data_IF_532718153538
#
_entry.id   IF_532718153538
#
_cell.length_a   1.000
_cell.length_b   1.000
_cell.length_c   1.000
_cell.angle_alpha   90.00
_cell.angle_beta   90.00
_cell.angle_gamma   90.00
#
_symmetry.space_group_name_H-M   'P 1'
#
loop_
_entity.id
_entity.type
_entity.pdbx_description
1 polymer ?
#
# COMPACT_ATOMS: atom_id res chain seq x y z
N UNK A 1 26.98 21.41 11.85
CA UNK A 1 25.97 21.49 12.17
C UNK A 1 24.44 22.43 11.33
N UNK A 2 24.28 21.22 10.31
CA UNK A 2 23.42 22.09 9.35
C UNK A 2 21.83 22.66 9.86
N UNK A 3 22.06 23.62 9.46
CA UNK A 3 20.34 24.69 9.31
C UNK A 3 19.27 23.89 8.46
N UNK A 4 18.97 22.94 8.87
CA UNK A 4 18.43 21.85 8.41
C UNK A 4 16.77 21.78 8.56
N UNK A 5 16.49 22.43 9.54
CA UNK A 5 14.99 22.31 10.37
C UNK A 5 14.38 23.65 10.60
N UNK A 6 14.32 24.37 9.71
CA UNK A 6 13.66 25.79 9.72
C UNK A 6 12.49 25.79 9.29
N UNK A 7 12.37 25.16 8.98
CA UNK A 7 10.68 25.05 7.60
C UNK A 7 9.77 24.20 8.68
N UNK A 8 10.45 23.51 9.50
CA UNK A 8 9.46 22.48 10.38
C UNK A 8 9.04 23.63 11.36
N UNK A 9 9.35 24.57 11.90
CA UNK A 9 9.01 25.45 12.72
C UNK A 9 7.60 26.19 12.88
N UNK A 10 7.68 26.64 11.37
CA UNK A 10 6.00 27.50 11.26
C UNK A 10 5.28 27.37 10.49
N UNK A 11 4.88 25.63 10.47
CA UNK A 11 3.58 25.35 9.60
C UNK A 11 2.39 24.89 11.05
N UNK A 12 1.34 25.13 10.60
CA UNK A 12 0.27 25.44 11.31
C UNK A 12 -0.21 23.57 11.17
N UNK A 13 0.86 22.49 11.22
CA UNK A 13 1.00 21.50 11.56
C UNK A 13 0.31 20.25 12.22
N UNK A 14 -0.76 21.04 13.18
CA UNK A 14 -1.52 20.84 14.37
C UNK A 14 -2.88 20.57 13.23
N UNK A 15 -3.24 21.33 12.32
CA UNK A 15 -4.41 20.85 11.38
C UNK A 15 -4.54 20.35 10.37
N UNK A 16 -3.30 19.75 9.65
CA UNK A 16 -2.70 18.81 8.82
C UNK A 16 -3.61 17.38 8.77
N UNK A 17 -4.78 16.91 7.96
CA UNK A 17 -5.24 15.59 7.95
C UNK A 17 -4.81 14.86 7.08
N UNK A 18 -4.55 15.17 5.65
CA UNK A 18 -3.86 15.03 4.89
C UNK A 18 -2.05 15.16 4.24
N UNK A 19 -1.19 14.48 4.12
CA UNK A 19 -0.06 14.46 4.17
C UNK A 19 0.45 13.10 2.86
N UNK A 20 1.36 13.92 1.72
CA UNK A 20 1.40 12.90 0.64
C UNK A 20 3.07 13.38 0.73
N UNK A 21 4.15 11.98 1.13
CA UNK A 21 5.90 12.23 0.86
C UNK A 21 5.91 11.07 -0.08
N UNK A 22 6.38 11.66 -0.94
CA UNK A 22 7.89 11.25 -1.70
C UNK A 22 9.20 11.56 -1.49
N UNK A 23 9.90 10.74 -1.31
CA UNK A 23 11.45 10.78 -1.90
C UNK A 23 12.18 11.26 -0.45
N UNK A 24 11.14 11.00 0.73
CA UNK A 24 11.56 11.45 2.23
C UNK A 24 12.26 10.52 2.95
N UNK A 25 13.74 10.94 3.20
CA UNK A 25 14.38 9.61 4.43
C UNK A 25 13.49 8.88 5.44
N UNK A 26 13.55 7.89 6.05
CA UNK A 26 12.58 7.01 7.32
C UNK A 26 12.83 8.09 8.10
N UNK A 27 14.36 8.98 8.78
CA UNK A 27 14.47 9.67 9.92
C UNK A 27 13.82 11.02 9.98
N UNK A 28 13.43 11.65 8.66
CA UNK A 28 12.48 12.43 8.20
C UNK A 28 11.14 12.53 8.27
N UNK A 29 10.74 11.69 7.61
CA UNK A 29 9.39 10.79 7.67
C UNK A 29 8.69 10.60 8.78
N UNK A 30 9.59 9.99 10.05
CA UNK A 30 9.22 9.58 11.14
C UNK A 30 9.01 10.98 12.16
N UNK A 31 9.81 11.71 12.35
CA UNK A 31 9.95 13.17 12.35
C UNK A 31 8.62 13.68 12.27
N UNK A 32 8.33 13.80 10.86
CA UNK A 32 6.92 14.47 10.40
C UNK A 32 5.72 14.08 11.02
N UNK A 33 5.28 12.45 11.02
CA UNK A 33 4.12 11.94 11.33
C UNK A 33 4.22 12.48 12.76
N UNK A 34 5.14 12.32 13.85
CA UNK A 34 5.04 12.58 14.97
C UNK A 34 4.38 13.66 16.00
N UNK A 35 4.92 14.99 14.41
CA UNK A 35 4.14 16.33 14.65
C UNK A 35 2.54 16.58 13.78
N UNK A 36 2.14 15.61 12.96
CA UNK A 36 1.19 15.68 12.30
C UNK A 36 -0.31 14.65 12.96
N UNK A 37 -0.59 15.16 14.10
CA UNK A 37 -1.30 14.49 15.31
C UNK A 37 -2.37 14.35 14.70
N UNK A 38 -3.39 14.68 13.93
CA UNK A 38 -4.74 14.89 13.21
C UNK A 38 -4.36 14.20 11.88
N UNK A 39 -3.43 13.44 11.07
CA UNK A 39 -3.46 12.76 10.38
C UNK A 39 -4.82 11.70 10.22
N UNK A 40 -5.82 11.90 9.18
CA UNK A 40 -6.53 10.69 8.82
C UNK A 40 -6.09 10.31 6.96
N UNK A 41 -5.09 10.59 6.74
CA UNK A 41 -4.87 10.57 5.13
C UNK A 41 -3.27 10.35 4.86
N UNK A 42 -2.45 9.51 4.41
CA UNK A 42 -1.13 8.82 4.44
C UNK A 42 -0.96 8.50 3.32
N UNK A 43 -0.18 8.94 2.23
CA UNK A 43 0.89 8.66 0.91
C UNK A 43 2.15 8.64 1.36
N UNK A 44 2.34 7.64 1.44
CA UNK A 44 3.94 7.76 1.38
C UNK A 44 4.86 7.19 0.21
N UNK A 45 5.59 6.95 -0.58
CA UNK A 45 6.10 6.29 -1.59
C UNK A 45 7.53 6.46 -1.48
N UNK A 46 8.53 5.29 -1.72
CA UNK A 46 9.71 4.69 -1.19
C UNK A 46 10.18 5.26 -3.00
N UNK A 47 11.51 5.08 -2.90
CA UNK A 47 12.23 4.71 -4.01
C UNK A 47 13.22 4.13 -4.16
N UNK A 48 13.53 3.04 -2.39
CA UNK A 48 14.62 2.27 -2.69
C UNK A 48 14.32 1.29 -1.10
N UNK A 49 14.06 0.21 -1.88
CA UNK A 49 14.05 -1.07 -0.39
C UNK A 49 14.94 -1.02 0.43
N UNK A 50 15.82 -0.01 0.31
CA UNK A 50 17.28 -0.48 1.40
C UNK A 50 17.31 1.13 2.39
N UNK A 51 16.27 1.89 1.80
CA UNK A 51 15.65 2.54 3.22
C UNK A 51 14.32 3.05 3.42
N UNK A 52 13.85 1.30 3.39
CA UNK A 52 12.39 1.88 3.75
C UNK A 52 11.98 2.12 5.57
N UNK A 53 11.19 2.80 6.03
CA UNK A 53 11.04 3.34 7.53
C UNK A 53 10.20 2.05 8.40
N UNK A 54 9.81 1.89 9.00
CA UNK A 54 9.00 1.34 9.89
C UNK A 54 8.15 2.10 10.48
N UNK A 55 6.93 2.04 9.15
CA UNK A 55 6.16 2.71 9.02
C UNK A 55 5.39 2.44 9.75
N UNK A 56 4.56 1.60 10.36
CA UNK A 56 4.16 1.57 11.16
C UNK A 56 3.84 1.73 12.45
N UNK A 57 5.79 1.58 13.10
CA UNK A 57 5.83 2.32 14.19
C UNK A 57 5.79 3.58 14.02
N UNK A 58 6.01 4.21 12.94
CA UNK A 58 5.96 5.60 12.92
C UNK A 58 4.13 6.49 12.64
N UNK A 59 3.76 5.79 12.30
CA UNK A 59 2.19 6.59 11.92
C UNK A 59 1.24 5.46 13.18
N UNK A 60 1.86 4.84 13.82
CA UNK A 60 1.18 4.37 15.44
C UNK A 60 0.23 5.89 15.89
N UNK A 61 0.73 6.83 16.51
CA UNK A 61 0.18 7.58 17.02
C UNK A 61 -1.11 8.00 16.39
N UNK A 62 -1.11 7.72 15.11
CA UNK A 62 -2.47 8.50 14.39
C UNK A 62 -3.37 7.12 14.45
N UNK A 63 -3.11 5.93 14.45
CA UNK A 63 -3.73 4.58 14.53
C UNK A 63 -5.48 4.69 14.60
N UNK A 64 -6.16 5.78 15.94
CA UNK A 64 -7.22 5.87 16.23
C UNK A 64 -8.20 6.61 15.10
N UNK A 65 -7.36 7.08 14.38
CA UNK A 65 -7.62 8.28 13.10
C UNK A 65 -7.43 8.26 11.94
N UNK A 66 -6.12 7.55 11.65
CA UNK A 66 -6.08 6.98 10.12
C UNK A 66 -6.93 6.49 9.13
N UNK A 67 -7.46 6.88 8.55
CA UNK A 67 -8.48 6.38 7.48
C UNK A 67 -8.43 6.23 6.31
N UNK A 68 -7.00 6.29 5.73
CA UNK A 68 -6.27 6.18 4.88
C UNK A 68 -4.87 5.88 4.98
N UNK A 69 -4.38 4.81 4.13
CA UNK A 69 -3.10 4.23 4.42
C UNK A 69 -2.68 4.54 2.62
N UNK A 70 -1.89 5.16 2.21
CA UNK A 70 -1.21 4.63 0.64
C UNK A 70 0.60 4.19 1.00
N UNK A 71 0.88 3.28 0.94
CA UNK A 71 2.37 3.06 0.92
C UNK A 71 2.70 1.75 -0.15
N UNK A 72 3.67 2.18 -0.97
CA UNK A 72 4.20 1.64 -1.76
C UNK A 72 5.55 2.12 -2.50
N UNK A 73 6.01 1.47 -2.94
CA UNK A 73 7.25 2.06 -3.57
C UNK A 73 6.91 2.50 -5.25
N UNK A 74 7.94 3.46 -5.37
CA UNK A 74 7.86 4.02 -6.75
C UNK A 74 9.19 3.69 -7.82
N UNK A 75 8.61 2.29 -8.48
CA UNK A 75 9.80 2.19 -9.63
C UNK A 75 9.55 3.30 -10.51
N UNK A 76 11.29 3.68 -11.10
CA UNK A 76 11.64 4.68 -12.08
C UNK A 76 11.07 4.18 -13.38
N UNK A 77 10.80 5.05 -14.25
CA UNK A 77 10.32 4.18 -15.56
C UNK A 77 11.38 4.25 -16.64
N UNK A 78 11.82 2.48 -16.47
CA UNK A 78 12.56 1.95 -16.84
C UNK A 78 11.90 0.24 -17.10
N UNK A 79 13.11 -0.25 -18.20
CA UNK A 79 11.96 -0.95 -19.20
C UNK A 79 12.46 -3.10 -18.52
N UNK A 80 12.63 -2.58 -17.36
CA UNK A 80 12.60 -4.13 -16.44
C UNK A 80 11.14 -4.76 -15.75
N UNK A 81 11.05 -5.87 -15.60
CA UNK A 81 10.22 -6.52 -14.56
C UNK A 81 10.12 -5.94 -13.11
N UNK A 82 9.41 -5.51 -12.41
CA UNK A 82 9.30 -5.03 -11.35
C UNK A 82 10.20 -5.90 -10.22
N UNK A 83 9.79 -7.14 -10.20
CA UNK A 83 10.33 -8.16 -9.68
C UNK A 83 11.80 -8.48 -9.23
N UNK A 84 12.12 -7.94 -10.72
CA UNK A 84 13.72 -7.61 -10.85
C UNK A 84 14.58 -6.78 -9.93
N UNK A 85 13.86 -5.93 -9.33
CA UNK A 85 13.84 -4.68 -8.76
C UNK A 85 13.93 -5.12 -7.07
N UNK A 86 13.03 -6.02 -6.74
CA UNK A 86 13.12 -6.51 -5.36
C UNK A 86 14.23 -7.18 -4.55
N UNK A 87 14.16 -6.69 -3.61
CA UNK A 87 15.72 -7.56 -2.94
C UNK A 87 15.41 -8.61 -3.22
N UNK A 88 16.94 -9.52 -2.59
CA UNK A 88 16.80 -11.08 -2.67
C UNK A 88 16.31 -11.30 -1.10
N UNK A 89 15.03 -11.01 -0.55
CA UNK A 89 14.26 -11.38 0.66
C UNK A 89 15.01 -10.41 2.47
N UNK A 90 16.30 -9.75 2.10
CA UNK A 90 16.40 -9.26 3.12
C UNK A 90 14.96 -7.42 3.78
N UNK A 91 14.29 -7.32 3.26
CA UNK A 91 13.39 -6.60 3.87
C UNK A 91 12.09 -7.43 5.17
N UNK A 92 12.09 -6.81 5.52
CA UNK A 92 10.99 -6.62 6.68
C UNK A 92 9.12 -6.46 5.64
N UNK A 93 8.21 -7.13 6.05
CA UNK A 93 7.04 -6.88 5.73
C UNK A 93 5.94 -6.15 6.51
N UNK A 94 5.06 -6.21 6.31
CA UNK A 94 3.87 -5.02 6.91
C UNK A 94 2.61 -6.42 7.07
N UNK A 95 2.92 -7.23 8.60
CA UNK A 95 2.22 -8.00 8.98
C UNK A 95 1.00 -7.96 9.70
N UNK A 96 0.64 -6.70 10.61
CA UNK A 96 -0.57 -6.20 10.98
C UNK A 96 -0.98 -4.52 10.93
N UNK A 97 -2.22 -4.67 10.59
CA UNK A 97 -2.37 -2.82 10.45
C UNK A 97 -3.74 -2.89 11.46
N UNK A 98 -4.27 -3.94 12.53
CA UNK A 98 -5.28 -4.44 13.39
C UNK A 98 -5.87 -3.33 14.49
N UNK A 99 -4.57 -2.26 14.92
CA UNK A 99 -4.36 -1.62 15.46
C UNK A 99 -5.13 -0.39 15.16
N UNK A 100 -5.33 -0.15 13.63
CA UNK A 100 -5.66 0.96 13.00
C UNK A 100 -7.56 0.90 12.94
N UNK A 101 -8.01 1.27 13.82
CA UNK A 101 -9.19 0.73 14.25
C UNK A 101 -10.32 1.78 13.29
N UNK A 102 -9.88 2.83 12.55
CA UNK A 102 -10.12 3.61 11.79
C UNK A 102 -10.22 3.73 10.46
N UNK A 103 -9.29 2.30 9.85
CA UNK A 103 -8.38 2.47 8.47
C UNK A 103 -9.43 2.07 7.58
N UNK A 104 -10.06 2.87 7.11
CA UNK A 104 -11.01 2.04 5.79
C UNK A 104 -10.46 2.02 4.45
N UNK A 105 -9.26 2.52 3.85
CA UNK A 105 -8.66 2.76 2.62
C UNK A 105 -7.11 2.10 2.82
N UNK A 106 -6.93 0.61 2.14
CA UNK A 106 -5.34 0.04 2.01
C UNK A 106 -5.15 0.50 0.75
N UNK A 107 -3.99 1.25 0.38
CA UNK A 107 -2.95 1.31 -0.73
C UNK A 107 -2.04 0.33 -0.50
N UNK A 108 -1.97 -0.50 -0.86
CA UNK A 108 -0.52 -1.26 -0.56
C UNK A 108 0.16 -1.65 -1.61
N UNK A 109 1.94 -2.13 -1.66
CA UNK A 109 2.35 -2.80 -2.53
C UNK A 109 2.49 -4.14 -2.35
N UNK A 110 2.74 -4.93 -2.94
CA UNK A 110 2.46 -6.17 -2.85
C UNK A 110 4.49 -6.54 -2.52
N UNK A 111 5.08 -6.07 -2.56
CA UNK A 111 6.44 -6.21 -2.02
C UNK A 111 6.25 -5.92 -0.21
N UNK A 112 5.93 -5.09 0.13
CA UNK A 112 5.20 -4.94 1.48
C UNK A 112 4.70 -6.53 2.30
N UNK A 113 3.99 -6.95 1.48
CA UNK A 113 3.38 -8.44 2.26
C UNK A 113 3.92 -9.43 1.78
N UNK A 114 4.76 -9.49 0.47
CA UNK A 114 5.18 -10.85 0.40
C UNK A 114 6.94 -10.74 -0.11
N UNK A 115 7.50 -11.70 0.53
CA UNK A 115 8.95 -11.55 0.37
C UNK A 115 9.01 -12.79 -0.80
N UNK A 116 10.36 -12.24 -1.37
CA UNK A 116 10.24 -13.55 -3.36
C UNK A 116 10.68 -15.21 -2.88
N UNK A 117 10.94 -15.33 -1.27
CA UNK A 117 11.29 -16.54 -0.69
C UNK A 117 9.48 -16.94 0.00
N UNK A 118 8.98 -16.13 -0.20
CA UNK A 118 8.23 -16.55 0.51
C UNK A 118 6.87 -17.42 -0.02
N UNK A 119 5.82 -18.69 0.53
CA UNK A 119 5.45 -19.52 -0.02
C UNK A 119 3.61 -18.89 0.81
N UNK A 120 2.89 -19.09 -0.53
CA UNK A 120 1.46 -18.62 -0.56
C UNK A 120 1.13 -19.77 0.93
N UNK A 121 0.12 -18.90 2.07
CA UNK A 121 -0.10 -19.79 2.89
C UNK A 121 -1.59 -19.00 3.17
N UNK A 122 -2.35 -18.45 2.32
CA UNK A 122 -3.43 -18.20 2.71
C UNK A 122 -4.42 -17.47 3.93
N UNK A 123 -3.10 -16.75 4.63
CA UNK A 123 -3.68 -16.18 5.57
C UNK A 123 -3.10 -14.44 5.85
N UNK A 124 -2.39 -14.09 4.82
CA UNK A 124 -1.53 -12.93 5.18
C UNK A 124 -2.46 -11.92 4.94
N UNK A 125 -3.34 -11.58 4.07
CA UNK A 125 -4.52 -10.30 4.07
C UNK A 125 -5.36 -10.39 5.46
N UNK A 126 -5.83 -11.81 5.66
CA UNK A 126 -6.82 -11.53 7.01
C UNK A 126 -5.72 -11.25 8.47
N UNK A 127 -4.73 -11.60 8.56
CA UNK A 127 -3.96 -10.98 9.34
C UNK A 127 -3.72 -9.56 9.56
N UNK A 128 -3.06 -8.91 8.48
CA UNK A 128 -3.00 -7.49 8.06
C UNK A 128 -3.88 -6.80 8.53
N UNK A 129 -5.13 -6.92 7.74
CA UNK A 129 -6.31 -6.34 7.53
C UNK A 129 -7.00 -5.75 8.99
N UNK A 130 -7.60 -4.50 9.52
CA UNK A 130 -8.66 -4.37 10.36
C UNK A 130 -9.80 -4.45 10.08
N UNK A 131 -10.82 -4.59 11.29
CA UNK A 131 -12.28 -4.90 10.65
C UNK A 131 -13.30 -3.46 10.16
N UNK A 132 -12.46 -2.97 10.41
CA UNK A 132 -13.27 -1.42 9.88
C UNK A 132 -12.40 -1.19 7.82
N UNK A 133 -12.14 -1.85 7.44
CA UNK A 133 -11.72 -2.15 6.09
C UNK A 133 -12.82 -2.03 5.05
N UNK A 134 -12.79 -0.80 4.49
CA UNK A 134 -13.49 -0.97 3.29
C UNK A 134 -12.94 -1.19 1.78
N UNK A 135 -11.85 -0.51 1.99
CA UNK A 135 -11.00 -1.18 0.01
C UNK A 135 -9.57 -0.92 0.61
N UNK A 136 -9.45 -1.85 -0.43
CA UNK A 136 -8.13 -2.48 -0.95
C UNK A 136 -7.68 -2.77 -2.17
N UNK A 137 -6.67 -2.03 -1.84
CA UNK A 137 -5.69 -1.69 -3.35
C UNK A 137 -4.38 -2.82 -2.86
N UNK A 138 -4.06 -3.64 -4.04
CA UNK A 138 -2.65 -4.40 -4.18
C UNK A 138 -2.20 -3.58 -5.17
N UNK A 139 -0.82 -2.98 -4.83
CA UNK A 139 -0.44 -2.55 -6.08
C UNK A 139 0.61 -3.06 -6.48
N UNK A 140 1.28 -3.31 -8.12
CA UNK A 140 2.26 -3.85 -8.45
C UNK A 140 2.35 -5.61 -8.17
N UNK A 141 1.33 -6.36 -8.17
CA UNK A 141 1.54 -7.45 -7.89
C UNK A 141 1.65 -8.24 -8.95
N UNK A 142 2.89 -8.93 -8.62
CA UNK A 142 4.02 -9.54 -9.51
C UNK A 142 4.03 -11.42 -9.23
N UNK A 143 3.37 -11.79 -8.07
CA UNK A 143 3.54 -13.39 -7.82
C UNK A 143 1.79 -13.46 -7.23
N UNK A 144 1.74 -14.71 -6.92
CA UNK A 144 0.62 -15.58 -6.63
C UNK A 144 0.19 -15.00 -5.58
N UNK A 145 -1.38 -14.81 -5.18
CA UNK A 145 -1.74 -14.35 -4.32
C UNK A 145 -3.22 -15.08 -4.29
N UNK A 146 -3.74 -15.99 -5.00
CA UNK A 146 -5.07 -16.78 -4.96
C UNK A 146 -5.65 -17.47 -3.31
N UNK A 147 -4.73 -17.90 -2.86
CA UNK A 147 -5.01 -18.52 -1.42
C UNK A 147 -5.44 -17.28 -0.36
N UNK A 148 -4.12 -16.42 -0.59
CA UNK A 148 -5.02 -15.35 0.40
C UNK A 148 -5.98 -14.05 -0.44
N UNK A 149 -6.04 -14.29 -0.90
CA UNK A 149 -7.36 -13.72 -1.76
C UNK A 149 -8.56 -14.68 -1.53
N UNK A 150 -8.59 -15.66 -1.56
CA UNK A 150 -9.87 -16.76 -1.31
C UNK A 150 -10.30 -16.81 0.23
N UNK A 151 -9.08 -16.79 0.93
CA UNK A 151 -9.65 -16.58 2.58
C UNK A 151 -9.94 -15.51 3.08
N UNK A 152 -9.13 -14.61 2.82
CA UNK A 152 -9.94 -12.89 2.58
C UNK A 152 -11.24 -13.26 1.86
N UNK A 153 -11.91 -13.57 0.93
CA UNK A 153 -12.92 -14.24 0.60
C UNK A 153 -14.11 -14.72 1.77
N UNK A 154 -13.70 -15.67 2.00
CA UNK A 154 -14.43 -16.54 3.15
C UNK A 154 -14.33 -15.76 4.64
N UNK A 155 -13.41 -14.79 4.94
CA UNK A 155 -13.72 -15.02 6.02
C UNK A 155 -14.15 -13.64 5.98
N UNK A 156 -14.29 -12.28 5.21
CA UNK A 156 -14.99 -10.76 5.21
C UNK A 156 -15.99 -10.87 5.64
N UNK A 157 -16.84 -11.83 5.39
CA UNK A 157 -18.42 -11.46 5.93
C UNK A 157 -18.71 -11.61 7.79
N UNK A 158 -17.52 -11.93 8.35
CA UNK A 158 -17.24 -12.82 9.50
C UNK A 158 -16.22 -11.26 10.19
N UNK A 159 -14.81 -11.04 9.56
CA UNK A 159 -13.82 -10.76 9.72
C UNK A 159 -13.49 -9.04 9.44
N UNK A 160 -14.59 -8.68 8.33
CA UNK A 160 -14.07 -7.32 7.52
C UNK A 160 -15.93 -7.05 6.86
N UNK A 161 -16.91 -7.13 7.70
CA UNK A 161 -18.05 -6.38 7.47
C UNK A 161 -18.27 -5.52 6.53
N UNK A 162 -17.86 -4.43 6.71
CA UNK A 162 -17.54 -3.60 6.09
C UNK A 162 -16.90 -3.39 4.56
N UNK A 163 -16.23 -4.67 3.91
CA UNK A 163 -15.34 -4.63 2.95
C UNK A 163 -16.61 -4.51 1.78
N UNK A 164 -15.95 -3.69 0.95
CA UNK A 164 -17.12 -3.45 -0.14
C UNK A 164 -15.88 -3.67 -1.75
N UNK A 165 -14.50 -3.11 -1.42
CA UNK A 165 -13.74 -3.38 -2.84
C UNK A 165 -12.81 -3.95 -2.53
N UNK A 166 -12.00 -4.51 -3.48
CA UNK A 166 -10.52 -5.02 -3.68
C UNK A 166 -10.19 -5.11 -5.00
N UNK A 167 -9.28 -3.90 -5.65
CA UNK A 167 -8.56 -3.57 -6.60
C UNK A 167 -7.00 -4.42 -7.08
N UNK A 168 -6.97 -4.78 -7.90
CA UNK A 168 -5.62 -5.40 -8.08
C UNK A 168 -5.04 -4.91 -9.03
N UNK A 169 -3.82 -4.45 -8.92
CA UNK A 169 -3.24 -3.89 -9.66
C UNK A 169 -1.78 -4.47 -10.03
N UNK A 170 -1.72 -5.22 -11.27
CA UNK A 170 -1.30 -5.82 -11.96
C UNK A 170 0.49 -5.56 -12.52
N UNK A 171 1.71 -5.68 -12.25
CA UNK A 171 2.54 -4.71 -12.67
C UNK A 171 2.70 -4.78 -14.55
N UNK A 172 3.27 -4.15 -14.87
CA UNK A 172 3.09 -4.03 -16.31
C UNK A 172 4.56 -3.66 -16.44
N UNK A 173 5.13 -4.42 -17.84
CA UNK A 173 4.47 -5.72 -18.44
C UNK A 173 4.08 -6.51 -17.55
N UNK A 174 3.40 -7.70 -18.50
CA UNK A 174 3.23 -8.75 -17.38
C UNK A 174 3.89 -9.85 -17.90
N UNK A 175 5.10 -10.94 -17.25
CA UNK A 175 5.82 -11.79 -17.50
C UNK A 175 4.86 -12.65 -18.77
N UNK A 176 4.79 -13.23 -19.87
CA UNK A 176 4.28 -14.43 -20.23
C UNK A 176 4.15 -15.31 -19.35
N UNK A 177 5.21 -15.80 -18.92
CA UNK A 177 5.11 -17.45 -17.69
C UNK A 177 4.40 -17.14 -16.88
N UNK A 178 3.77 -15.77 -16.71
CA UNK A 178 2.51 -15.40 -15.48
C UNK A 178 1.59 -15.33 -15.61
N UNK A 179 0.84 -15.08 -17.64
CA UNK A 179 -0.45 -15.20 -17.36
C UNK A 179 -0.85 -16.12 -17.04
N UNK A 180 -0.88 -17.16 -17.53
CA UNK A 180 -1.66 -18.75 -16.74
C UNK A 180 -2.53 -17.95 -15.07
N UNK A 181 -1.15 -18.11 -14.63
CA UNK A 181 -1.35 -17.66 -12.68
C UNK A 181 -2.27 -16.58 -12.49
N UNK A 182 -1.78 -15.34 -13.55
CA UNK A 182 -2.92 -14.66 -12.78
C UNK A 182 -4.51 -14.48 -13.68
N UNK A 183 -4.83 -16.04 -14.83
CA UNK A 183 -5.77 -16.06 -15.00
C UNK A 183 -6.73 -16.77 -14.18
N UNK A 184 -5.51 -17.53 -13.59
CA UNK A 184 -6.26 -18.67 -12.33
C UNK A 184 -6.50 -18.25 -11.19
N UNK A 185 -5.86 -16.56 -11.08
CA UNK A 185 -6.27 -15.80 -9.78
C UNK A 185 -7.32 -15.10 -9.75
N UNK A 186 -7.53 -14.63 -11.18
CA UNK A 186 -9.33 -13.93 -11.11
C UNK A 186 -10.31 -14.97 -11.25
N UNK A 187 -10.29 -16.19 -10.96
CA UNK A 187 -11.39 -17.37 -10.35
C UNK A 187 -12.13 -16.83 -9.04
N UNK A 188 -11.20 -16.00 -8.33
CA UNK A 188 -11.67 -15.39 -7.00
C UNK A 188 -12.84 -14.45 -6.98
N UNK A 189 -12.75 -13.69 -8.25
CA UNK A 189 -13.84 -12.91 -8.46
C UNK A 189 -15.20 -13.52 -7.94
N UNK A 190 -15.95 -14.48 -8.24
CA UNK A 190 -16.78 -15.43 -8.31
C UNK A 190 -17.18 -15.29 -6.51
N UNK A 191 -16.35 -15.58 -5.97
CA UNK A 191 -16.47 -15.91 -4.60
C UNK A 191 -16.64 -13.98 -3.61
N UNK A 192 -16.04 -13.32 -4.37
CA UNK A 192 -16.26 -11.69 -3.50
C UNK A 192 -17.31 -11.14 -4.32
N UNK A 193 -17.85 -11.53 -5.58
CA UNK A 193 -19.18 -11.44 -5.75
C UNK A 193 -20.45 -11.49 -5.27
N UNK A 194 -20.06 -13.34 -4.87
CA UNK A 194 -21.21 -14.06 -3.84
C UNK A 194 -21.28 -13.29 -2.94
N UNK A 195 -20.64 -12.56 -2.18
CA UNK A 195 -20.65 -12.09 -1.05
C UNK A 195 -20.57 -10.49 -0.99
N UNK A 196 -20.71 -9.46 -2.28
CA UNK A 196 -21.36 -8.07 -2.38
C UNK A 196 -19.85 -7.52 -2.32
N UNK A 197 -19.10 -8.22 -2.52
CA UNK A 197 -17.74 -7.66 -2.70
C UNK A 197 -17.17 -7.24 -4.29
N UNK A 198 -16.82 -6.22 -4.81
CA UNK A 198 -16.43 -5.89 -5.90
C UNK A 198 -15.26 -6.13 -5.72
N UNK A 199 -14.99 -7.05 -7.18
CA UNK A 199 -13.38 -7.25 -7.66
C UNK A 199 -13.09 -6.14 -9.05
N UNK A 200 -11.94 -5.60 -8.77
CA UNK A 200 -11.52 -5.04 -10.04
C UNK A 200 -9.94 -4.90 -10.66
N UNK A 201 -9.67 -5.64 -11.70
CA UNK A 201 -8.31 -5.34 -11.88
C UNK A 201 -7.61 -4.79 -12.77
N UNK A 202 -6.54 -4.16 -12.94
CA UNK A 202 -6.09 -3.47 -13.73
C UNK A 202 -4.72 -3.25 -13.73
N UNK A 203 -4.06 -2.72 -14.88
CA UNK A 203 -2.45 -2.56 -14.86
C UNK A 203 -2.38 -1.47 -14.50
N UNK A 204 -0.93 -1.78 -13.50
CA UNK A 204 -0.51 0.02 -12.79
C UNK A 204 0.40 0.28 -13.61
N UNK A 205 0.26 1.60 -13.87
CA UNK A 205 1.02 2.51 -14.69
C UNK A 205 1.91 2.82 -13.46
N UNK A 206 3.45 2.93 -14.33
CA UNK A 206 4.49 2.70 -13.07
C UNK A 206 4.47 4.59 -12.75
N UNK A 207 4.06 4.97 -11.22
CA UNK A 207 4.65 6.59 -11.44
C UNK A 207 3.35 6.07 -9.77
N UNK A 208 3.68 7.50 -9.52
CA UNK A 208 2.81 8.45 -8.41
C UNK A 208 1.30 8.09 -8.85
N UNK A 209 0.61 7.45 -7.63
CA UNK A 209 -0.90 7.20 -8.02
C UNK A 209 -1.58 8.42 -8.24
N UNK A 210 -2.61 7.92 -9.20
CA UNK A 210 -3.43 9.41 -9.99
C UNK A 210 -4.20 10.26 -8.77
N UNK A 211 -4.08 9.67 -7.64
CA UNK A 211 -5.15 10.92 -6.90
C UNK A 211 -3.69 11.71 -5.99
N UNK A 212 -2.28 11.73 -6.53
CA UNK A 212 -1.45 12.89 -5.83
C UNK A 212 -1.63 14.01 -6.80
N UNK A 213 -2.51 14.30 -7.43
CA UNK A 213 -3.24 15.21 -8.10
C UNK A 213 -3.95 15.74 -6.76
N UNK A 214 -2.71 15.79 -6.21
CA UNK A 214 -3.16 17.51 -5.12
C UNK A 214 -3.93 18.50 -5.46
N UNK A 215 -5.41 19.04 -5.40
CA UNK A 215 -6.00 19.72 -5.74
C UNK A 215 -5.07 21.28 -5.92
N UNK A 216 -4.35 21.46 -7.12
CA UNK A 216 -3.55 22.63 -7.49
C UNK A 216 -2.06 22.27 -7.96
N UNK A 217 -2.13 20.44 -7.54
CA UNK A 217 -0.36 20.14 -7.79
C UNK A 217 -1.20 19.75 -9.19
N UNK A 218 0.13 19.99 -10.22
CA UNK A 218 0.41 19.45 -11.52
C UNK A 218 1.07 18.15 -11.35
N UNK A 219 0.58 16.85 -12.10
CA UNK A 219 1.37 16.15 -12.24
C UNK A 219 2.66 16.36 -12.71
N UNK A 220 3.61 16.08 -12.00
CA UNK A 220 5.24 16.53 -12.57
C UNK A 220 5.62 15.37 -13.42
N UNK A 221 5.29 15.48 -15.05
CA UNK A 221 5.25 14.71 -16.04
C UNK A 221 6.97 15.85 -16.45
N UNK A 222 8.02 14.86 -15.86
CA UNK A 222 9.29 15.19 -16.11
C UNK A 222 9.84 13.77 -17.54
N UNK A 223 9.69 14.45 -18.84
CA UNK A 223 10.08 13.83 -20.11
C UNK A 223 11.42 12.90 -19.64
#
# INVERSE_FOLDING_TARGET
MAEGDMWIKNLAVSKVHKLVLDEIPPAVFEKLIKRFVQLEDVEYYIYSWKNYPDIIEAISLTKERLRRLCFGYLPPPASGYYESRLPDNDYETVTSLREFSQLEELVIDQALLYRKSDSSTGTRLVALLPPSIRRIHLTYVYKNMYEDLMSLAREAPGSFPNLRSVKIGLSSPIPPERITEIEHMKTVESTFVSIGVHVSWAEDLKGPFLYTAIPGGAPGLTF
#
